data_IF_924594344930
#
_entry.id   IF_924594344930
#
_cell.length_a   1.000
_cell.length_b   1.000
_cell.length_c   1.000
_cell.angle_alpha   90.00
_cell.angle_beta   90.00
_cell.angle_gamma   90.00
#
_symmetry.space_group_name_H-M   'P 1'
#
loop_
_entity.id
_entity.type
_entity.pdbx_description
1 polymer ?
#
# COMPACT_ATOMS: atom_id res chain seq x y z
N UNK A 1 16.67 13.23 -7.95
CA UNK A 1 15.81 12.10 -7.31
C UNK A 1 14.38 12.60 -8.56
N UNK A 2 14.35 12.05 -9.19
CA UNK A 2 12.99 12.97 -10.17
C UNK A 2 11.84 12.80 -9.69
N UNK A 3 11.57 13.41 -9.41
CA UNK A 3 10.24 14.08 -8.86
C UNK A 3 8.93 13.71 -10.55
N UNK A 4 7.75 12.92 -9.63
CA UNK A 4 6.92 12.59 -10.74
C UNK A 4 6.17 13.78 -10.98
N UNK A 5 5.70 13.83 -12.23
CA UNK A 5 5.38 15.36 -12.90
C UNK A 5 3.88 15.07 -12.00
N UNK A 6 3.44 16.24 -11.62
CA UNK A 6 2.19 16.42 -10.92
C UNK A 6 0.83 15.51 -11.84
N UNK A 7 0.69 15.65 -13.33
CA UNK A 7 -0.62 15.10 -13.97
C UNK A 7 -0.61 13.67 -14.17
N UNK A 8 0.64 13.10 -14.12
CA UNK A 8 1.15 11.46 -13.68
C UNK A 8 0.52 11.48 -12.67
N UNK A 9 0.90 12.12 -11.55
CA UNK A 9 0.76 11.83 -9.64
C UNK A 9 -1.19 11.73 -9.86
N UNK A 10 -1.60 12.45 -10.84
CA UNK A 10 -3.04 12.82 -10.42
C UNK A 10 -3.76 10.96 -11.24
N UNK A 11 -3.30 11.04 -12.26
CA UNK A 11 -3.89 9.81 -13.23
C UNK A 11 -3.86 8.70 -12.66
N UNK A 12 -2.12 8.25 -11.65
CA UNK A 12 -2.15 7.14 -11.19
C UNK A 12 -2.87 7.15 -9.86
N UNK A 13 -2.96 8.64 -8.94
CA UNK A 13 -4.56 8.32 -8.07
C UNK A 13 -5.57 7.87 -8.52
N UNK A 14 -6.02 8.41 -9.94
CA UNK A 14 -7.15 7.96 -9.43
C UNK A 14 -7.70 6.59 -10.49
N UNK A 15 -6.66 6.39 -10.90
CA UNK A 15 -6.87 4.71 -11.15
C UNK A 15 -6.07 3.47 -10.04
N UNK A 16 -5.91 4.48 -8.69
CA UNK A 16 -6.07 3.81 -6.80
C UNK A 16 -7.15 4.26 -6.83
N UNK A 17 -7.64 4.55 -6.91
CA UNK A 17 -9.37 4.97 -6.05
C UNK A 17 -10.58 4.09 -6.84
N UNK A 18 -9.65 4.05 -8.48
CA UNK A 18 -10.38 3.44 -9.04
C UNK A 18 -10.86 1.72 -8.49
N UNK A 19 -9.31 1.23 -8.22
CA UNK A 19 -9.44 -0.29 -8.02
C UNK A 19 -9.69 -0.52 -6.37
N UNK A 20 -9.35 0.34 -5.48
CA UNK A 20 -9.69 0.51 -4.31
C UNK A 20 -11.73 0.72 -4.23
N UNK A 21 -12.18 1.40 -5.01
CA UNK A 21 -13.63 1.36 -5.17
C UNK A 21 -13.68 0.13 -5.86
N UNK A 22 -13.23 -1.07 -6.73
CA UNK A 22 -13.82 -1.79 -7.09
C UNK A 22 -13.62 -3.02 -6.34
N UNK A 23 -12.99 -3.25 -5.25
CA UNK A 23 -12.35 -3.87 -4.26
C UNK A 23 -13.55 -4.02 -3.12
N UNK A 24 -14.08 -2.56 -2.57
CA UNK A 24 -15.17 -2.42 -2.37
C UNK A 24 -16.50 -2.87 -2.26
N UNK A 25 -16.37 -2.46 -3.90
CA UNK A 25 -17.67 -3.54 -4.41
C UNK A 25 -17.62 -4.62 -4.35
N UNK A 26 -16.68 -5.54 -4.46
CA UNK A 26 -16.67 -6.74 -4.63
C UNK A 26 -16.85 -7.95 -3.59
N UNK A 27 -15.49 -6.85 -2.11
CA UNK A 27 -15.78 -7.66 -0.76
C UNK A 27 -17.14 -7.35 -0.29
N UNK A 28 -18.10 -6.32 -0.74
CA UNK A 28 -19.68 -5.81 -0.39
C UNK A 28 -20.44 -7.12 -1.14
N UNK A 29 -19.84 -7.46 -2.37
CA UNK A 29 -20.98 -8.82 -2.96
C UNK A 29 -20.35 -10.11 -2.55
N UNK A 30 -19.32 -10.24 -1.95
CA UNK A 30 -18.74 -11.31 -1.58
C UNK A 30 -19.30 -11.46 -0.27
N UNK A 31 -20.25 -10.22 0.62
CA UNK A 31 -20.75 -10.19 1.94
C UNK A 31 -21.58 -10.58 2.31
N UNK A 32 -22.28 -11.59 1.19
CA UNK A 32 -23.55 -12.60 1.38
C UNK A 32 -23.15 -13.89 1.46
N UNK A 33 -21.43 -14.27 1.02
CA UNK A 33 -20.89 -15.92 0.70
C UNK A 33 -19.82 -16.36 1.96
N UNK A 34 -19.43 -15.34 3.11
CA UNK A 34 -18.06 -15.57 3.68
C UNK A 34 -18.55 -15.27 5.47
N UNK A 35 -19.18 -16.48 6.02
CA UNK A 35 -18.81 -16.95 7.31
C UNK A 35 -17.45 -18.14 7.05
N UNK A 36 -16.50 -17.28 7.63
CA UNK A 36 -15.32 -18.04 8.35
C UNK A 36 -14.32 -16.97 8.73
N UNK A 37 -13.99 -16.83 9.68
CA UNK A 37 -13.13 -15.60 10.63
C UNK A 37 -11.69 -15.98 9.79
N UNK A 38 -11.58 -14.84 9.32
CA UNK A 38 -10.11 -14.81 8.84
C UNK A 38 -9.36 -14.06 9.83
N UNK A 39 -8.86 -14.73 10.46
CA UNK A 39 -7.21 -13.76 11.12
C UNK A 39 -6.83 -12.66 10.56
N UNK A 40 -7.31 -11.71 11.07
CA UNK A 40 -6.19 -10.49 10.09
C UNK A 40 -4.89 -11.02 9.46
N UNK A 41 -4.96 -11.19 8.79
CA UNK A 41 -3.38 -11.43 7.72
C UNK A 41 -2.86 -10.35 7.56
N UNK A 42 -1.71 -9.74 7.99
CA UNK A 42 -1.30 -8.31 7.87
C UNK A 42 -0.67 -8.72 6.47
N UNK A 43 -1.13 -9.41 5.37
CA UNK A 43 -0.67 -9.54 4.31
C UNK A 43 -2.19 -8.92 3.19
N UNK A 44 -1.84 -8.37 2.48
CA UNK A 44 -3.19 -7.85 1.52
C UNK A 44 -3.68 -9.55 0.67
N UNK A 45 -4.70 -9.59 0.72
CA UNK A 45 -5.25 -10.94 -0.29
C UNK A 45 -5.37 -10.39 -1.55
N UNK A 46 -4.81 -9.55 -2.61
CA UNK A 46 -5.37 -8.66 -3.80
C UNK A 46 -4.28 -9.61 -4.39
N UNK A 47 -4.99 -10.74 -5.29
CA UNK A 47 -3.77 -11.23 -6.35
C UNK A 47 -3.24 -10.77 -7.41
N UNK A 48 -3.98 -9.85 -7.85
CA UNK A 48 -3.79 -9.26 -9.09
C UNK A 48 -2.85 -8.18 -8.91
N UNK A 49 -2.66 -7.72 -7.47
CA UNK A 49 -1.51 -6.47 -7.27
C UNK A 49 -0.62 -7.57 -7.04
N UNK A 50 -0.60 -8.30 -6.15
CA UNK A 50 0.79 -9.35 -6.03
C UNK A 50 1.60 -9.76 -7.18
N UNK A 51 0.66 -9.98 -8.02
CA UNK A 51 1.44 -10.63 -9.57
C UNK A 51 2.00 -9.40 -10.05
N UNK A 52 1.18 -7.94 -9.87
CA UNK A 52 2.37 -6.90 -10.85
C UNK A 52 3.67 -6.50 -9.92
N UNK A 53 3.75 -6.34 -8.41
CA UNK A 53 4.46 -6.73 -7.90
C UNK A 53 5.67 -7.45 -7.74
N UNK A 54 5.47 -8.89 -7.71
CA UNK A 54 6.50 -9.63 -8.00
C UNK A 54 7.21 -9.59 -9.27
N UNK A 55 6.33 -9.42 -10.65
CA UNK A 55 6.46 -9.27 -11.58
C UNK A 55 8.25 -8.01 -11.54
N UNK A 56 7.42 -6.73 -11.40
CA UNK A 56 7.86 -5.66 -10.66
C UNK A 56 9.61 -5.63 -10.20
N UNK A 57 9.55 -6.62 -9.23
CA UNK A 57 10.26 -6.58 -8.18
C UNK A 57 11.41 -7.85 -8.53
N UNK A 58 10.61 -8.75 -9.22
CA UNK A 58 12.21 -10.16 -9.89
C UNK A 58 11.82 -10.97 -8.30
N UNK A 59 11.38 -10.73 -7.74
CA UNK A 59 10.64 -11.79 -6.33
C UNK A 59 9.79 -12.21 -5.78
N UNK A 60 9.45 -12.58 -4.85
CA UNK A 60 7.96 -13.06 -4.34
C UNK A 60 7.77 -12.14 -3.69
N UNK A 61 6.40 -12.39 -4.08
CA UNK A 61 5.54 -10.92 -3.36
C UNK A 61 5.76 -11.03 -1.64
N UNK A 62 5.83 -12.35 -0.80
CA UNK A 62 6.44 -12.09 0.80
C UNK A 62 7.67 -11.46 1.04
N UNK A 63 8.79 -11.52 -0.03
CA UNK A 63 9.76 -11.37 0.25
C UNK A 63 9.64 -9.86 0.03
N UNK A 64 8.99 -9.20 -1.19
CA UNK A 64 9.26 -8.04 -1.51
C UNK A 64 7.97 -7.10 -0.22
N UNK A 65 7.00 -8.18 -0.10
CA UNK A 65 6.56 -7.32 1.38
C UNK A 65 7.06 -6.76 2.80
N UNK A 66 8.03 -7.81 3.41
CA UNK A 66 8.38 -7.50 4.32
C UNK A 66 9.60 -6.19 4.08
N UNK A 67 10.27 -6.45 2.91
CA UNK A 67 11.40 -5.15 2.78
C UNK A 67 10.56 -3.80 3.18
N UNK A 68 9.39 -3.69 1.77
CA UNK A 68 8.31 -3.07 2.09
C UNK A 68 7.76 -2.10 2.75
N UNK A 69 7.32 -3.57 3.69
CA UNK A 69 6.64 -2.83 5.26
C UNK A 69 7.54 -2.31 6.12
N UNK A 70 9.06 -2.39 5.98
CA UNK A 70 9.45 -1.89 7.07
C UNK A 70 9.74 -0.60 7.24
N UNK A 71 9.78 -0.03 5.18
CA UNK A 71 9.85 1.45 5.26
C UNK A 71 8.75 2.06 5.19
N UNK A 72 7.50 1.20 5.07
CA UNK A 72 6.22 1.83 5.22
C UNK A 72 5.69 2.27 6.87
N UNK A 73 6.57 1.50 8.08
CA UNK A 73 6.05 1.07 9.20
C UNK A 73 7.08 2.44 9.58
N UNK A 74 8.31 3.11 8.90
CA UNK A 74 9.15 3.70 9.33
C UNK A 74 8.49 5.31 9.07
N UNK A 75 7.18 5.54 8.18
CA UNK A 75 6.73 6.59 7.64
C UNK A 75 5.28 6.79 8.12
N UNK A 76 5.13 5.98 8.12
CA UNK A 76 3.80 5.61 9.69
C UNK A 76 3.76 5.88 10.88
N UNK A 77 4.64 4.94 11.09
CA UNK A 77 4.42 4.90 12.95
C UNK A 77 5.67 5.98 13.23
N UNK A 78 6.54 6.52 12.63
CA UNK A 78 7.80 7.11 13.32
C UNK A 78 6.81 8.51 13.67
N UNK A 79 7.19 9.18 15.11
CA UNK A 79 6.84 10.79 15.01
C UNK A 79 7.60 11.64 13.83
N UNK A 80 6.96 12.27 13.09
CA UNK A 80 7.67 12.36 12.16
C UNK A 80 7.72 12.27 10.80
N UNK A 81 7.15 10.37 10.32
CA UNK A 81 7.06 10.34 9.24
C UNK A 81 5.79 11.14 8.75
N UNK A 82 6.27 11.05 6.92
CA UNK A 82 5.13 11.88 5.92
C UNK A 82 3.75 11.58 6.08
N UNK A 83 3.81 10.00 6.13
CA UNK A 83 2.28 9.32 6.14
C UNK A 83 1.83 9.32 7.44
N UNK A 84 2.54 9.07 8.47
CA UNK A 84 2.13 9.72 10.18
C UNK A 84 0.87 10.87 10.06
N UNK A 85 1.72 12.26 10.01
CA UNK A 85 1.35 13.30 9.86
C UNK A 85 -0.25 13.25 8.73
N UNK A 86 0.03 13.19 7.54
CA UNK A 86 -1.29 12.68 7.18
C UNK A 86 -2.70 12.39 7.45
N UNK A 87 -2.10 10.70 7.76
CA UNK A 87 -2.95 9.98 8.58
C UNK A 87 -3.52 10.65 10.05
N UNK A 88 -2.63 11.17 10.78
CA UNK A 88 -3.18 11.78 11.84
C UNK A 88 -3.84 12.79 11.84
N UNK A 89 -4.20 13.91 10.68
CA UNK A 89 -4.85 14.93 10.24
C UNK A 89 -6.07 14.56 9.48
N UNK A 90 -5.93 13.18 8.89
CA UNK A 90 -7.51 13.18 7.50
C UNK A 90 -7.93 11.56 8.82
N UNK A 91 -7.25 10.85 8.96
CA UNK A 91 -7.56 9.19 9.48
C UNK A 91 -7.76 8.38 8.11
N UNK A 92 -7.20 9.00 7.27
CA UNK A 92 -6.87 8.58 5.93
C UNK A 92 -5.91 8.94 4.73
N UNK A 93 -5.18 8.16 4.23
CA UNK A 93 -4.23 8.74 3.33
C UNK A 93 -5.22 8.91 1.74
N UNK A 94 -4.48 10.09 1.31
CA UNK A 94 -5.10 10.16 -0.10
C UNK A 94 -4.51 9.37 -0.99
N UNK A 95 -4.96 8.69 -2.51
CA UNK A 95 -4.32 8.26 -3.18
C UNK A 95 -3.06 8.75 -4.09
N UNK A 96 -2.97 10.21 -4.19
CA UNK A 96 -1.61 10.82 -4.09
C UNK A 96 -0.65 10.67 -3.15
N UNK A 97 -0.87 10.86 -2.18
CA UNK A 97 -0.13 10.99 -0.67
C UNK A 97 0.52 9.16 -1.07
N UNK A 98 -0.61 8.19 -1.05
CA UNK A 98 0.12 6.84 -0.98
C UNK A 98 0.67 6.48 -2.04
N UNK A 99 0.61 7.20 -3.81
CA UNK A 99 1.18 6.65 -4.84
C UNK A 99 2.39 7.48 -4.63
N UNK A 100 2.92 8.48 -4.25
CA UNK A 100 4.33 9.44 -4.49
C UNK A 100 4.96 8.64 -3.23
N UNK A 101 4.39 8.19 -1.89
CA UNK A 101 5.59 7.42 -1.05
C UNK A 101 5.38 5.77 -1.64
N UNK A 102 4.94 5.32 -2.45
CA UNK A 102 5.22 4.10 -2.72
C UNK A 102 6.38 4.21 -4.05
N UNK A 103 6.02 5.49 -4.69
CA UNK A 103 7.36 5.30 -5.81
C UNK A 103 8.67 6.01 -5.36
N UNK A 104 9.06 6.49 -4.19
CA UNK A 104 9.80 6.71 -3.17
C UNK A 104 10.45 5.64 -2.31
N UNK A 105 9.66 4.65 -2.33
CA UNK A 105 9.82 3.11 -1.57
C UNK A 105 10.03 2.51 -2.73
N UNK A 106 9.82 2.02 -3.84
CA UNK A 106 9.39 1.23 -4.84
C UNK A 106 10.86 1.82 -5.24
N UNK A 107 11.62 3.14 -5.54
CA UNK A 107 12.97 3.37 -6.16
C UNK A 107 14.00 3.23 -5.12
N UNK A 108 13.63 3.20 -3.89
CA UNK A 108 14.86 2.74 -2.74
C UNK A 108 14.66 1.33 -2.62
N UNK A 109 14.12 0.76 -3.19
CA UNK A 109 14.01 -0.74 -3.40
C UNK A 109 14.42 -1.43 -4.83
N UNK A 110 15.08 -0.43 -5.81
CA UNK A 110 15.79 -0.28 -6.74
C UNK A 110 14.74 -0.79 -7.94
N UNK A 111 13.45 -0.60 -7.60
CA UNK A 111 12.61 -0.47 -8.97
C UNK A 111 12.20 0.08 -9.76
N UNK A 112 12.56 0.49 -11.16
CA UNK A 112 12.65 1.83 -11.52
C UNK A 112 12.30 1.22 -13.32
N UNK A 113 12.27 2.21 -13.72
CA UNK A 113 11.34 2.12 -15.28
C UNK A 113 10.02 1.76 -15.68
N UNK A 114 9.92 1.50 -16.68
CA UNK A 114 8.41 1.07 -17.01
C UNK A 114 7.34 -0.09 -16.17
N UNK A 115 7.83 -0.64 -14.99
CA UNK A 115 7.65 -1.63 -13.77
C UNK A 115 7.19 -0.38 -12.67
N UNK A 116 7.43 0.58 -12.93
CA UNK A 116 7.34 1.61 -11.50
C UNK A 116 5.89 1.75 -11.66
N UNK A 117 5.26 2.59 -12.55
CA UNK A 117 4.02 3.23 -12.52
C UNK A 117 2.98 1.86 -12.08
N UNK A 118 2.61 0.52 -12.82
CA UNK A 118 2.00 -0.49 -12.66
C UNK A 118 2.33 -0.80 -10.48
N UNK A 119 3.64 -0.80 -10.64
CA UNK A 119 3.82 -1.24 -9.27
C UNK A 119 3.48 0.03 -8.48
N UNK A 120 3.50 0.95 -8.61
CA UNK A 120 2.76 2.08 -7.24
C UNK A 120 1.62 2.06 -6.97
N UNK A 121 0.94 1.99 -8.08
CA UNK A 121 -0.22 1.79 -8.00
C UNK A 121 -1.07 0.46 -7.31
N UNK A 122 -0.48 -0.53 -7.61
CA UNK A 122 -0.28 -1.79 -6.91
C UNK A 122 -0.03 -1.68 -5.56
N UNK A 123 0.96 -1.29 -4.69
CA UNK A 123 1.62 -0.77 -3.68
C UNK A 123 0.69 0.19 -3.39
N UNK A 124 -0.03 0.85 -4.00
CA UNK A 124 -1.22 1.73 -3.33
C UNK A 124 -2.08 1.33 -2.90
N UNK A 125 -2.99 0.88 -3.95
CA UNK A 125 -4.18 -0.47 -3.54
C UNK A 125 -3.78 -1.17 -2.29
N UNK A 126 -2.75 -1.70 -1.85
CA UNK A 126 -2.58 -2.92 -1.34
C UNK A 126 -2.38 -1.92 0.36
N UNK A 127 -1.48 -1.08 0.18
CA UNK A 127 -1.59 0.03 1.36
C UNK A 127 -2.83 0.54 1.77
N UNK A 128 -3.51 0.88 0.96
CA UNK A 128 -4.29 1.71 1.66
C UNK A 128 -5.75 0.81 1.53
N UNK A 129 -5.50 -0.52 1.16
CA UNK A 129 -6.94 -1.15 1.79
C UNK A 129 -6.57 -1.99 2.76
N UNK A 130 -5.15 -2.03 2.96
CA UNK A 130 -4.72 -2.92 4.79
C UNK A 130 -4.91 -1.87 5.75
N UNK A 131 -5.05 -0.52 5.47
CA UNK A 131 -4.81 0.62 6.04
C UNK A 131 -6.45 1.18 6.71
N UNK A 132 -7.00 0.79 5.70
CA UNK A 132 -8.93 0.64 6.04
C UNK A 132 -9.26 -0.65 6.51
N UNK A 133 -8.46 -1.42 6.14
CA UNK A 133 -9.59 -2.36 6.57
C UNK A 133 -9.38 -2.87 8.23
N UNK A 134 -7.51 -2.70 8.46
CA UNK A 134 -7.10 -3.43 9.84
C UNK A 134 -6.65 -2.20 10.32
N UNK A 135 -6.11 -1.23 9.82
CA UNK A 135 -6.07 -0.11 10.72
C UNK A 135 -4.48 0.24 10.78
N UNK A 136 -4.00 1.41 11.31
CA UNK A 136 -2.29 1.61 11.37
C UNK A 136 -1.90 0.64 12.79
N UNK A 137 -2.41 0.03 13.41
CA UNK A 137 -2.13 -0.61 14.84
C UNK A 137 -1.84 -1.39 14.33
N UNK A 138 -2.14 -2.15 13.35
CA UNK A 138 -1.88 -3.70 13.08
C UNK A 138 0.11 -3.64 12.35
N UNK A 139 -0.02 -2.67 11.21
CA UNK A 139 0.87 -2.37 10.72
C UNK A 139 1.83 -2.07 11.71
N UNK A 140 2.04 -0.90 12.88
CA UNK A 140 2.84 -0.32 13.85
C UNK A 140 2.85 -1.18 15.37
N UNK A 141 2.19 -2.13 15.32
CA UNK A 141 2.50 -3.26 16.83
C UNK A 141 3.38 -4.09 16.77
N UNK A 142 3.71 -4.05 15.62
CA UNK A 142 5.36 -5.27 15.23
C UNK A 142 6.31 -4.28 15.72
N UNK A 143 6.06 -3.04 15.93
CA UNK A 143 7.00 -1.91 16.66
C UNK A 143 6.93 -2.19 18.55
N UNK A 144 6.28 -2.89 18.83
CA UNK A 144 6.19 -2.90 20.67
C UNK A 144 7.10 -3.84 20.73
N UNK A 145 7.69 -4.99 20.32
CA UNK A 145 8.86 -5.78 20.61
C UNK A 145 10.53 -5.63 20.14
N UNK A 146 10.86 -4.59 20.61
CA UNK A 146 12.50 -4.11 20.45
C UNK A 146 13.13 -3.11 21.66
N UNK A 147 12.61 -4.10 22.89
CA UNK A 147 13.45 -3.75 23.63
C UNK A 147 14.51 -5.10 24.01
#
# INVERSE_FOLDING_TARGET
>A
MTALNPDTLTELAEQVETQLAALRLAGSAAGLARTKEAEPSDRPDDAEQRAVVEQAAGESFGVFWEKFRGKLRDDLCLEGGYLHGQWQKWQDLSAKDAVERSYFWLAALGIAGSALNPAAVAISVIVLNTLTSIGIKAICDDCGNAD
#
